data_IF_794618628999
#
_entry.id   IF_794618628999
#
_cell.length_a   1.000
_cell.length_b   1.000
_cell.length_c   1.000
_cell.angle_alpha   90.00
_cell.angle_beta   90.00
_cell.angle_gamma   90.00
#
_symmetry.space_group_name_H-M   'P 1'
#
loop_
_entity.id
_entity.type
_entity.pdbx_description
1 polymer ?
#
# COMPACT_ATOMS: atom_id res chain seq x y z
N UNK A 1 2.04 29.05 -13.81
CA UNK A 1 2.35 30.20 -12.72
C UNK A 1 0.68 30.21 -11.64
N UNK A 2 0.86 28.83 -10.71
CA UNK A 2 -0.08 28.85 -9.77
C UNK A 2 0.02 27.74 -8.71
N UNK A 3 1.56 27.68 -8.27
CA UNK A 3 1.69 27.11 -6.97
C UNK A 3 2.38 27.72 -6.07
N UNK A 4 2.32 29.47 -6.62
CA UNK A 4 3.59 30.10 -6.57
C UNK A 4 3.68 30.56 -5.23
N UNK A 5 3.60 30.21 -4.05
CA UNK A 5 4.03 31.00 -2.77
C UNK A 5 4.42 29.92 -1.86
N UNK A 6 3.56 28.78 -1.46
CA UNK A 6 3.95 27.89 -0.84
C UNK A 6 5.06 26.62 -1.08
N UNK A 7 5.68 26.86 -2.68
CA UNK A 7 7.05 26.64 -2.52
C UNK A 7 8.79 27.31 -1.82
N UNK A 8 7.85 28.22 -1.15
CA UNK A 8 9.13 29.21 -0.57
C UNK A 8 9.35 29.63 0.51
N UNK A 9 8.45 29.23 1.31
CA UNK A 9 9.12 28.43 3.00
C UNK A 9 9.13 26.94 3.47
N UNK A 10 9.99 26.50 3.46
CA UNK A 10 10.50 25.26 4.38
C UNK A 10 9.46 24.61 3.68
N UNK A 11 9.32 23.92 3.42
CA UNK A 11 7.94 21.89 3.66
C UNK A 11 9.23 20.92 4.19
N UNK A 12 8.54 20.95 5.39
CA UNK A 12 8.84 19.51 6.08
C UNK A 12 9.46 17.96 5.19
N UNK A 13 10.37 17.32 5.37
CA UNK A 13 10.98 16.34 4.16
C UNK A 13 10.16 15.59 4.18
N UNK A 14 9.22 15.13 4.80
CA UNK A 14 8.46 13.85 4.89
C UNK A 14 6.76 14.08 4.41
N UNK A 15 6.32 13.91 3.71
CA UNK A 15 4.74 13.40 3.22
C UNK A 15 4.65 12.32 1.96
N UNK A 16 4.87 11.11 2.67
CA UNK A 16 4.41 9.84 1.88
C UNK A 16 2.85 9.56 2.34
N UNK A 17 2.42 9.70 1.28
CA UNK A 17 0.98 8.62 0.89
C UNK A 17 -0.21 9.55 1.30
N UNK A 18 -0.76 9.72 -0.07
CA UNK A 18 -2.27 10.50 0.13
C UNK A 18 -3.03 9.43 -0.35
N UNK A 19 -4.37 9.45 0.53
CA UNK A 19 -5.19 8.14 0.55
C UNK A 19 -6.41 9.11 0.40
N UNK A 20 -7.23 8.85 -1.13
CA UNK A 20 -8.51 8.98 -1.38
C UNK A 20 -9.55 8.41 -1.61
N UNK A 21 -9.91 8.89 -0.11
CA UNK A 21 -11.49 7.98 0.51
C UNK A 21 -12.25 8.84 -0.36
N UNK A 22 -13.46 8.22 -1.10
CA UNK A 22 -14.62 8.70 -1.16
C UNK A 22 -15.78 7.82 -0.78
N UNK A 23 -15.82 8.76 0.56
CA UNK A 23 -17.39 8.14 1.12
C UNK A 23 -17.34 7.48 2.62
N UNK A 24 -17.77 8.41 3.57
CA UNK A 24 -17.90 7.91 4.65
C UNK A 24 -17.51 9.15 6.07
N UNK A 25 -18.30 8.96 6.98
CA UNK A 25 -18.25 10.33 8.12
C UNK A 25 -16.79 10.40 9.20
N UNK A 26 -16.67 11.14 8.95
CA UNK A 26 -15.52 11.73 10.05
C UNK A 26 -14.38 10.88 10.69
N UNK A 27 -12.88 11.02 10.62
CA UNK A 27 -11.99 11.27 11.70
C UNK A 27 -11.64 12.49 11.39
N UNK A 28 -11.14 13.39 12.69
CA UNK A 28 -10.67 14.59 12.44
C UNK A 28 -9.03 14.98 11.23
N UNK A 29 -9.91 15.29 10.58
CA UNK A 29 -8.79 16.18 9.29
C UNK A 29 -9.28 17.39 9.58
N UNK A 30 -7.99 18.01 9.16
CA UNK A 30 -8.26 19.67 8.81
C UNK A 30 -9.51 20.09 7.53
N UNK A 31 -10.41 19.30 7.87
CA UNK A 31 -11.63 19.55 6.84
C UNK A 31 -12.01 20.83 6.44
N UNK A 32 -11.49 20.96 5.61
CA UNK A 32 -12.04 22.45 4.99
C UNK A 32 -12.77 22.25 4.33
N UNK A 33 -13.97 22.46 5.02
CA UNK A 33 -15.46 21.87 3.82
C UNK A 33 -15.67 23.12 2.82
N UNK A 34 -15.25 22.44 1.62
CA UNK A 34 -15.12 23.10 0.11
C UNK A 34 -16.75 23.33 0.10
N UNK A 35 -16.50 25.15 -0.21
CA UNK A 35 -17.59 25.44 0.03
C UNK A 35 -17.83 25.98 -1.41
N UNK A 36 -18.09 24.76 -2.54
CA UNK A 36 -18.35 25.13 -3.91
C UNK A 36 -17.96 23.52 -4.87
N UNK A 37 -18.38 22.74 -5.10
CA UNK A 37 -18.27 21.84 -5.82
C UNK A 37 -16.64 20.85 -6.08
N UNK A 38 -15.85 21.25 -4.93
CA UNK A 38 -15.12 20.06 -5.22
C UNK A 38 -14.93 19.23 -3.75
N UNK A 39 -14.44 18.06 -4.39
CA UNK A 39 -14.06 16.89 -3.96
C UNK A 39 -13.24 17.09 -2.38
N UNK A 40 -13.76 16.90 -1.28
CA UNK A 40 -12.98 16.34 0.17
C UNK A 40 -11.79 15.84 -0.08
N UNK A 41 -10.59 16.65 0.17
CA UNK A 41 -9.29 15.80 0.36
C UNK A 41 -8.81 15.84 1.96
N UNK A 42 -8.56 14.36 2.33
CA UNK A 42 -8.24 13.74 3.43
C UNK A 42 -6.84 14.07 3.53
N UNK A 43 -6.25 14.73 4.33
CA UNK A 43 -4.52 14.88 4.54
C UNK A 43 -4.63 13.56 5.86
N UNK A 44 -3.50 13.25 5.94
CA UNK A 44 -3.39 11.82 7.35
C UNK A 44 -1.93 12.69 7.42
N UNK A 45 -1.68 13.18 8.40
CA UNK A 45 -0.36 13.67 9.17
C UNK A 45 -0.20 13.14 10.54
N UNK A 46 0.10 11.71 10.43
CA UNK A 46 -0.51 10.59 11.54
C UNK A 46 0.66 9.83 11.02
N UNK A 47 1.43 8.88 12.21
CA UNK A 47 2.07 7.86 12.06
C UNK A 47 0.72 6.35 12.44
N UNK A 48 1.31 5.44 11.72
CA UNK A 48 0.25 4.64 11.66
C UNK A 48 -1.82 4.24 11.85
N UNK A 49 -1.94 5.63 11.66
CA UNK A 49 -3.42 5.91 10.94
C UNK A 49 -3.59 5.18 9.87
N UNK A 50 -2.58 5.09 8.74
CA UNK A 50 -3.27 4.59 7.14
C UNK A 50 -3.90 3.58 7.59
N UNK A 51 -3.51 2.28 8.20
CA UNK A 51 -3.78 1.22 8.14
C UNK A 51 -5.57 1.17 8.42
N UNK A 52 -5.77 2.18 8.85
CA UNK A 52 -7.41 2.14 9.58
C UNK A 52 -7.61 2.91 8.23
N UNK A 53 -7.33 3.36 7.53
CA UNK A 53 -8.42 4.21 6.47
C UNK A 53 -8.22 3.66 4.99
N UNK A 54 -7.44 2.12 5.05
CA UNK A 54 -7.44 1.45 3.97
C UNK A 54 -8.62 0.93 3.74
N UNK A 55 -9.70 0.46 4.97
CA UNK A 55 -10.81 -0.12 5.18
C UNK A 55 -11.98 0.87 4.52
N UNK A 56 -11.60 1.72 4.48
CA UNK A 56 -12.16 2.90 3.98
C UNK A 56 -12.06 2.82 2.18
N UNK A 57 -11.38 2.67 1.60
CA UNK A 57 -10.59 2.55 0.18
C UNK A 57 -11.23 1.46 -0.76
N UNK A 58 -12.37 2.15 -1.71
CA UNK A 58 -12.57 1.29 -2.83
C UNK A 58 -11.08 1.06 -3.57
N UNK A 59 -10.23 2.27 -4.16
CA UNK A 59 -9.46 2.35 -4.82
C UNK A 59 -7.92 2.83 -4.08
N UNK A 60 -6.66 2.40 -4.42
CA UNK A 60 -5.41 2.71 -3.59
C UNK A 60 -4.51 3.14 -4.36
N UNK A 61 -3.62 3.95 -4.67
CA UNK A 61 -2.36 3.96 -4.85
C UNK A 61 -1.18 3.89 -4.41
N UNK A 62 -0.56 3.10 -4.54
CA UNK A 62 0.12 3.27 -3.51
C UNK A 62 1.63 3.68 -4.21
N UNK A 63 2.45 4.71 -3.56
CA UNK A 63 3.54 5.56 -3.81
C UNK A 63 4.85 5.06 -3.78
N UNK A 64 5.92 5.98 -3.89
CA UNK A 64 7.18 5.62 -3.90
C UNK A 64 7.29 5.02 -5.23
N UNK A 65 6.70 4.62 -6.28
CA UNK A 65 6.28 3.73 -7.17
C UNK A 65 6.70 4.47 -8.45
N UNK A 66 6.42 5.77 -8.59
CA UNK A 66 6.28 6.43 -10.03
C UNK A 66 7.62 7.26 -10.01
N UNK A 67 8.33 6.97 -8.48
CA UNK A 67 9.70 7.76 -8.59
C UNK A 67 11.11 6.71 -8.43
N UNK A 68 12.18 6.66 -8.69
CA UNK A 68 13.55 6.29 -7.98
C UNK A 68 13.21 5.46 -6.82
N UNK A 69 12.26 5.40 -5.79
CA UNK A 69 11.83 4.68 -4.35
C UNK A 69 12.24 3.90 -4.26
N UNK A 70 11.36 2.90 -5.34
CA UNK A 70 11.07 1.20 -5.14
C UNK A 70 9.86 0.69 -4.72
N UNK A 71 8.89 1.77 -4.54
CA UNK A 71 7.68 0.92 -4.23
C UNK A 71 7.33 1.38 -2.45
N UNK A 72 6.29 1.06 -2.07
CA UNK A 72 6.23 0.71 -0.91
C UNK A 72 4.87 -0.20 -0.74
N UNK A 73 4.33 -0.70 0.30
CA UNK A 73 4.06 -2.01 0.45
C UNK A 73 2.18 -2.23 -0.01
N UNK A 74 2.41 -2.91 -1.06
CA UNK A 74 1.27 -2.93 -2.45
C UNK A 74 0.06 -3.80 -1.12
N UNK A 75 0.98 -4.57 -0.13
CA UNK A 75 -0.22 -6.00 0.22
C UNK A 75 -1.25 -5.54 1.39
N UNK A 76 -0.64 -3.88 1.49
CA UNK A 76 -2.07 -3.82 3.10
C UNK A 76 -3.15 -3.09 2.48
N UNK A 77 -3.37 -1.99 1.24
CA UNK A 77 -4.89 -1.95 0.71
C UNK A 77 -4.77 -3.08 0.24
N UNK A 78 -4.55 -3.84 -0.16
CA UNK A 78 -4.60 -5.16 -1.14
C UNK A 78 -5.64 -6.01 -0.20
N UNK A 79 -5.01 -5.93 0.63
CA UNK A 79 -5.44 -6.55 2.32
C UNK A 79 -6.85 -6.52 2.63
N UNK A 80 -7.31 -5.39 2.75
CA UNK A 80 -8.41 -4.28 2.97
C UNK A 80 -9.53 -4.39 2.02
N UNK A 81 -8.92 -5.36 0.36
CA UNK A 81 -9.74 -5.25 -0.45
C UNK A 81 -9.95 -4.26 -1.43
N UNK A 82 -8.93 -3.29 -1.56
CA UNK A 82 -8.73 -1.88 -2.32
C UNK A 82 -8.71 -2.39 -3.46
N UNK A 83 -9.09 -1.82 -4.75
CA UNK A 83 -8.30 -2.13 -6.05
C UNK A 83 -6.91 -0.94 -6.14
N UNK A 84 -5.77 -2.32 -5.96
CA UNK A 84 -4.83 -1.40 -6.31
C UNK A 84 -3.73 -1.21 -7.58
N UNK A 85 -3.43 0.56 -7.56
CA UNK A 85 -2.74 0.80 -8.79
C UNK A 85 -1.24 1.29 -7.90
N UNK A 86 -0.01 0.95 -8.53
CA UNK A 86 1.07 1.37 -8.43
C UNK A 86 2.03 2.28 -9.69
N UNK A 87 3.06 2.55 -9.64
CA UNK A 87 3.92 3.09 -10.22
C UNK A 87 4.82 2.05 -10.56
N UNK A 88 5.76 1.94 -11.97
CA UNK A 88 6.41 0.66 -12.40
C UNK A 88 7.93 0.93 -11.97
N UNK A 89 8.12 1.54 -10.75
CA UNK A 89 9.36 1.74 -9.93
C UNK A 89 8.96 0.61 -9.00
N UNK A 90 9.19 -0.74 -8.86
CA UNK A 90 8.73 -1.36 -7.47
C UNK A 90 9.58 -2.53 -7.18
N UNK A 91 11.19 -2.24 -7.57
CA UNK A 91 12.46 -3.67 -6.98
C UNK A 91 12.18 -3.96 -6.07
N UNK A 92 11.60 -2.97 -4.33
CA UNK A 92 12.00 -3.90 -3.25
C UNK A 92 10.37 -4.66 -2.73
N UNK A 93 9.45 -4.54 -3.91
CA UNK A 93 8.35 -5.49 -3.47
C UNK A 93 8.37 -5.91 -5.23
N UNK A 94 8.96 -6.57 -5.72
CA UNK A 94 9.04 -7.27 -7.37
C UNK A 94 8.13 -9.12 -6.95
N UNK A 95 8.37 -9.44 -6.19
CA UNK A 95 7.95 -10.60 -6.36
C UNK A 95 6.29 -9.92 -6.28
N UNK A 96 6.28 -9.58 -5.06
CA UNK A 96 4.51 -9.24 -4.65
C UNK A 96 3.88 -8.35 -5.56
N UNK A 97 4.85 -7.71 -6.28
CA UNK A 97 3.87 -7.24 -7.43
C UNK A 97 3.44 -8.09 -9.15
N UNK A 98 4.86 -8.97 -9.29
CA UNK A 98 4.24 -10.00 -10.27
C UNK A 98 3.41 -10.80 -9.68
N UNK A 99 3.31 -10.91 -8.75
CA UNK A 99 2.27 -12.17 -8.10
C UNK A 99 0.80 -11.57 -8.06
N UNK A 100 0.59 -10.10 -8.02
CA UNK A 100 -0.60 -9.30 -7.77
C UNK A 100 -1.10 -9.66 -9.51
N UNK A 101 0.16 -8.95 -10.13
CA UNK A 101 -0.68 -8.91 -11.94
C UNK A 101 -0.45 -9.83 -12.62
N UNK A 102 0.28 -11.17 -11.94
CA UNK A 102 -0.40 -12.35 -12.50
C UNK A 102 -2.37 -12.72 -12.40
N UNK A 103 -2.38 -12.27 -11.08
CA UNK A 103 -3.71 -12.76 -10.33
C UNK A 103 -4.75 -11.56 -11.05
N UNK A 104 -4.44 -10.60 -11.97
CA UNK A 104 -5.35 -9.16 -12.49
C UNK A 104 -5.98 -8.47 -10.87
N UNK A 105 -4.93 -8.23 -9.93
CA UNK A 105 -5.06 -8.06 -8.60
C UNK A 105 -4.68 -6.58 -8.01
N UNK A 106 -3.82 -6.20 -9.38
CA UNK A 106 -3.60 -4.44 -9.09
C UNK A 106 -2.87 -4.20 -10.70
N UNK A 107 -3.05 -2.68 -10.83
CA UNK A 107 -2.62 -2.14 -12.19
C UNK A 107 -1.25 -1.44 -12.42
N UNK A 108 -0.08 -1.33 -13.06
CA UNK A 108 0.78 -0.53 -12.97
C UNK A 108 0.44 0.75 -13.97
N UNK A 109 0.80 1.60 -13.56
CA UNK A 109 0.36 3.19 -13.78
C UNK A 109 1.73 3.77 -14.46
N UNK A 110 1.82 4.28 -15.76
CA UNK A 110 3.01 5.10 -16.01
C UNK A 110 3.73 6.88 -15.38
N UNK A 111 2.32 6.88 -15.01
CA UNK A 111 2.64 9.16 -14.88
C UNK A 111 1.19 8.94 -14.50
N UNK A 112 1.05 10.89 -14.07
CA UNK A 112 -0.20 11.23 -13.83
C UNK A 112 -1.83 11.21 -14.34
N UNK A 113 -1.44 11.10 -16.28
CA UNK A 113 -2.44 11.24 -17.23
C UNK A 113 -2.97 9.81 -16.75
N UNK A 114 -2.16 8.36 -16.79
CA UNK A 114 -2.45 7.29 -16.53
C UNK A 114 -2.92 6.88 -15.30
N UNK A 115 -2.49 7.46 -14.25
CA UNK A 115 -3.55 7.20 -12.91
C UNK A 115 -4.88 7.75 -12.69
N UNK A 116 -5.15 9.03 -13.48
CA UNK A 116 -6.40 9.42 -13.50
C UNK A 116 -7.57 8.46 -14.54
N UNK A 117 -7.10 8.66 -15.39
CA UNK A 117 -7.87 7.54 -16.39
C UNK A 117 -8.06 6.09 -15.91
N UNK A 118 -6.98 5.77 -15.29
CA UNK A 118 -6.96 4.18 -14.23
C UNK A 118 -8.21 4.74 -13.14
N UNK A 119 -8.09 5.56 -12.23
CA UNK A 119 -9.09 6.04 -11.31
C UNK A 119 -10.45 5.99 -12.11
N UNK A 120 -10.33 7.02 -12.60
CA UNK A 120 -11.92 7.31 -13.82
C UNK A 120 -12.60 5.89 -14.13
N UNK A 121 -11.92 5.20 -14.68
CA UNK A 121 -12.29 3.85 -15.56
C UNK A 121 -12.68 2.92 -14.02
N UNK A 122 -12.13 3.05 -12.90
CA UNK A 122 -12.86 1.92 -11.53
C UNK A 122 -13.77 2.50 -10.66
N UNK A 123 -13.81 4.06 -11.03
CA UNK A 123 -14.99 4.47 -10.58
C UNK A 123 -16.22 4.25 -11.28
N UNK A 124 -15.95 4.90 -12.57
CA UNK A 124 -17.30 4.41 -13.64
C UNK A 124 -17.57 3.00 -13.96
N UNK A 125 -16.53 1.85 -13.33
CA UNK A 125 -16.55 0.35 -13.49
C UNK A 125 -16.69 -0.43 -11.90
N UNK A 126 -17.79 -0.23 -10.72
CA UNK A 126 -17.30 -0.50 -9.87
C UNK A 126 -16.97 -1.77 -9.42
N UNK A 127 -17.75 -2.60 -10.60
CA UNK A 127 -17.53 -4.25 -10.33
C UNK A 127 -16.21 -4.63 -10.45
N UNK A 128 -15.29 -3.96 -11.52
CA UNK A 128 -14.29 -4.39 -12.04
C UNK A 128 -13.35 -3.70 -11.16
N UNK A 129 -13.36 -2.35 -10.04
CA UNK A 129 -13.04 -2.41 -8.69
C UNK A 129 -13.27 -3.14 -7.77
N UNK A 130 -14.18 -3.62 -7.57
CA UNK A 130 -14.71 -5.15 -6.53
C UNK A 130 -13.68 -6.36 -6.78
N UNK A 131 -14.12 -6.70 -8.44
CA UNK A 131 -12.96 -8.09 -8.69
C UNK A 131 -11.99 -7.65 -8.45
N UNK A 132 -11.17 -6.61 -8.68
CA UNK A 132 -9.64 -6.80 -8.73
C UNK A 132 -9.23 -6.01 -6.98
N UNK A 133 -9.94 -6.18 -6.36
CA UNK A 133 -9.44 -5.71 -5.01
C UNK A 133 -10.34 -7.01 -4.51
N UNK A 134 -10.58 -7.99 -4.32
CA UNK A 134 -11.20 -9.17 -4.03
C UNK A 134 -10.10 -10.20 -4.42
N UNK A 135 -9.49 -10.33 -5.53
CA UNK A 135 -8.44 -10.82 -5.90
C UNK A 135 -7.04 -10.80 -4.99
N UNK A 136 -7.03 -9.28 -4.59
CA UNK A 136 -5.87 -8.77 -4.23
C UNK A 136 -5.93 -9.47 -2.71
N UNK A 137 -7.30 -9.36 -1.77
CA UNK A 137 -7.57 -9.74 -0.78
C UNK A 137 -6.99 -10.88 -0.47
N UNK A 138 -7.80 -11.85 -1.53
CA UNK A 138 -7.29 -13.17 -1.68
C UNK A 138 -6.14 -13.87 -1.43
N UNK A 139 -5.41 -13.04 -2.49
CA UNK A 139 -3.99 -12.81 -2.65
C UNK A 139 -3.22 -13.03 -1.14
N UNK A 140 -3.80 -11.56 -0.50
CA UNK A 140 -2.76 -11.62 0.87
C UNK A 140 -3.23 -12.36 1.63
N UNK A 141 -4.47 -13.16 2.07
CA UNK A 141 -4.84 -14.15 2.91
C UNK A 141 -4.60 -15.34 2.33
N UNK A 142 -4.10 -15.57 1.23
CA UNK A 142 -3.54 -16.93 0.87
C UNK A 142 -1.51 -16.74 1.67
N UNK A 143 -0.94 -15.99 1.36
CA UNK A 143 0.21 -15.79 2.13
C UNK A 143 0.50 -15.88 3.68
N UNK A 144 -0.82 -15.84 4.58
CA UNK A 144 -0.90 -16.02 6.05
C UNK A 144 -0.23 -17.40 6.11
N UNK A 145 0.28 -17.18 7.26
CA UNK A 145 1.26 -17.88 7.98
C UNK A 145 2.54 -18.29 7.42
N UNK A 146 3.21 -17.26 6.91
CA UNK A 146 4.33 -17.22 6.63
C UNK A 146 5.23 -17.20 7.66
N UNK A 147 5.01 -16.17 8.40
CA UNK A 147 6.03 -16.57 10.17
C UNK A 147 6.22 -17.51 10.63
N UNK A 148 5.13 -18.34 10.72
CA UNK A 148 4.52 -19.61 11.37
C UNK A 148 5.51 -20.62 10.37
N UNK A 149 5.71 -20.36 9.62
CA UNK A 149 6.58 -21.92 7.74
C UNK A 149 8.19 -21.73 8.63
N UNK A 150 8.34 -19.97 8.12
CA UNK A 150 9.99 -19.72 8.70
C UNK A 150 10.29 -20.35 10.18
N UNK A 151 9.44 -19.94 11.27
CA UNK A 151 9.60 -20.20 12.62
C UNK A 151 10.13 -21.82 12.47
N UNK A 152 9.24 -22.95 11.86
CA UNK A 152 9.10 -24.43 11.85
C UNK A 152 10.67 -24.47 11.15
N UNK A 153 10.95 -23.67 10.08
CA UNK A 153 11.95 -24.14 9.39
C UNK A 153 13.42 -23.45 9.56
N UNK A 154 13.56 -22.33 10.59
CA UNK A 154 14.66 -21.99 11.25
C UNK A 154 14.94 -23.40 12.73
N UNK A 155 13.33 -23.51 12.94
CA UNK A 155 13.49 -24.48 14.48
C UNK A 155 13.79 -25.91 13.94
N UNK A 156 13.71 -26.16 12.80
CA UNK A 156 14.04 -27.69 12.52
C UNK A 156 15.57 -27.60 11.92
N UNK A 157 16.21 -26.67 11.54
CA UNK A 157 17.50 -26.27 11.26
C UNK A 157 18.59 -25.98 12.78
N UNK A 158 18.01 -25.17 13.76
CA UNK A 158 18.22 -25.28 14.87
C UNK A 158 18.31 -26.73 15.59
N UNK A 159 17.46 -27.35 15.51
CA UNK A 159 17.09 -28.84 16.27
C UNK A 159 18.21 -29.66 15.89
N UNK A 160 18.44 -29.60 14.50
CA UNK A 160 19.61 -30.97 13.56
C UNK A 160 21.06 -30.45 13.86
N UNK A 161 21.10 -28.96 14.07
CA UNK A 161 22.51 -28.44 14.88
C UNK A 161 23.10 -28.44 15.97
N UNK A 162 23.70 -29.79 16.14
CA UNK A 162 24.29 -29.97 17.35
C UNK A 162 25.57 -28.74 17.74
N UNK A 163 24.96 -27.46 17.79
CA UNK A 163 25.64 -26.23 17.58
C UNK A 163 25.90 -26.03 19.40
N UNK A 164 24.78 -26.24 20.40
CA UNK A 164 24.59 -26.04 21.97
C UNK A 164 25.45 -26.96 22.76
N UNK A 165 25.64 -28.57 22.36
CA UNK A 165 26.42 -29.39 23.08
C UNK A 165 28.30 -28.85 23.32
N UNK A 166 28.17 -27.33 23.40
CA UNK A 166 29.45 -27.06 23.94
C UNK A 166 29.85 -26.99 25.45
N UNK A 167 29.12 -27.56 26.16
CA UNK A 167 29.48 -27.16 27.64
C UNK A 167 30.16 -28.25 28.38
N UNK A 168 31.15 -29.16 27.40
CA UNK A 168 31.58 -30.22 27.96
C UNK A 168 33.85 -30.02 27.95
N UNK A 169 34.04 -28.52 27.94
CA UNK A 169 35.64 -28.41 27.84
C UNK A 169 35.61 -27.23 29.02
N UNK A 170 35.21 -27.30 29.88
CA UNK A 170 36.25 -26.40 31.18
C UNK A 170 36.32 -27.70 32.17
N UNK A 171 36.89 -28.24 32.53
CA UNK A 171 38.30 -28.50 33.36
C UNK A 171 39.67 -28.56 33.78
#
# INVERSE_FOLDING_TARGET
>A
VGWDKLASSAGPPFCEEIVLATGGPALEASLSHPTGGQSPILLLDTLGELAACWGLADIAFVGGSLTNRGGQNMLEPGGYGAAVLFGPNTWNFRDVTEALLSLQAARVVTGPAELTDAVRALLLNPAEARRMGQAAREFVASQRGATRRTVELLSSLIADSKILDNSAHAA
#
